data_IF_457068042693
#
_entry.id   IF_457068042693
#
_cell.length_a   1.000
_cell.length_b   1.000
_cell.length_c   1.000
_cell.angle_alpha   90.00
_cell.angle_beta   90.00
_cell.angle_gamma   90.00
#
_symmetry.space_group_name_H-M   'P 1'
#
loop_
_entity.id
_entity.type
_entity.pdbx_description
1 polymer ?
#
# COMPACT_ATOMS: atom_id res chain seq x y z
N UNK A 1 8.35 0.50 -19.81
CA UNK A 1 7.34 0.77 -19.56
C UNK A 1 7.04 0.69 -18.01
N UNK A 2 6.12 1.39 -17.85
CA UNK A 2 5.58 1.67 -16.29
C UNK A 2 4.60 0.18 -15.66
N UNK A 3 4.86 -0.01 -14.72
CA UNK A 3 3.91 -1.12 -13.87
C UNK A 3 3.37 -0.64 -12.69
N UNK A 4 2.07 -1.01 -12.65
CA UNK A 4 1.19 -1.02 -10.93
C UNK A 4 2.20 -1.97 -10.00
N UNK A 5 2.73 -1.44 -8.85
CA UNK A 5 3.22 -2.28 -7.73
C UNK A 5 2.30 -2.68 -6.24
N UNK A 6 2.41 -3.24 -5.92
CA UNK A 6 1.86 -3.41 -4.84
C UNK A 6 2.43 -4.04 -3.29
N UNK A 7 2.98 -3.23 -2.46
CA UNK A 7 3.59 -3.48 -1.04
C UNK A 7 3.19 -3.83 -0.17
N UNK A 8 2.65 -5.16 0.03
CA UNK A 8 1.32 -5.22 1.23
C UNK A 8 2.72 -6.13 2.27
N UNK A 9 1.71 -5.79 4.10
CA UNK A 9 2.13 -6.54 4.77
C UNK A 9 0.85 -6.67 5.92
N UNK A 10 1.53 -7.04 6.12
CA UNK A 10 0.37 -7.31 7.91
C UNK A 10 0.78 -5.64 8.72
N UNK A 11 0.08 -5.17 9.89
CA UNK A 11 0.07 -4.33 10.03
C UNK A 11 1.89 -3.78 11.09
N UNK A 12 1.98 -2.39 11.25
CA UNK A 12 3.62 -2.59 11.81
C UNK A 12 4.53 -3.25 11.09
N UNK A 13 4.47 -3.28 9.31
CA UNK A 13 5.71 -3.70 8.94
C UNK A 13 6.50 -2.54 8.41
N UNK A 14 5.70 -0.76 8.48
CA UNK A 14 6.59 -0.05 7.88
C UNK A 14 6.41 0.79 6.74
N UNK A 15 4.86 0.40 6.54
CA UNK A 15 4.91 0.40 5.08
C UNK A 15 4.73 1.96 4.73
N UNK A 16 4.01 3.02 5.89
CA UNK A 16 4.46 4.28 5.82
C UNK A 16 5.33 4.74 5.73
N UNK A 17 6.37 4.52 6.79
CA UNK A 17 7.96 4.94 6.57
C UNK A 17 8.29 4.41 5.16
N UNK A 18 8.09 3.37 4.39
CA UNK A 18 8.98 3.34 2.77
C UNK A 18 8.16 3.92 2.45
N UNK A 19 7.06 3.94 2.06
CA UNK A 19 6.40 5.02 1.16
C UNK A 19 6.78 6.45 1.40
N UNK A 20 7.08 6.94 2.61
CA UNK A 20 7.99 8.60 2.52
C UNK A 20 9.07 8.33 2.52
N UNK A 21 10.18 7.09 2.46
CA UNK A 21 11.76 6.74 2.07
C UNK A 21 11.40 6.87 0.45
N UNK A 22 10.17 6.29 -0.53
CA UNK A 22 10.49 6.52 -1.99
C UNK A 22 10.29 7.53 -2.40
N UNK A 23 8.78 8.36 -1.40
CA UNK A 23 8.83 9.58 -1.83
C UNK A 23 9.70 10.66 -1.76
N UNK A 24 10.97 10.50 -0.64
CA UNK A 24 11.94 11.25 -0.67
C UNK A 24 13.10 10.77 -1.92
N UNK A 25 12.86 9.70 -2.03
CA UNK A 25 14.51 9.40 -2.82
C UNK A 25 13.49 9.75 -4.23
N UNK A 26 12.67 10.14 -4.91
CA UNK A 26 12.46 10.96 -6.26
C UNK A 26 12.23 12.26 -5.82
N UNK A 27 11.97 12.84 -4.74
CA UNK A 27 12.20 14.42 -4.69
C UNK A 27 13.80 14.94 -4.46
N UNK A 28 14.71 14.48 -4.16
CA UNK A 28 16.13 14.02 -3.87
C UNK A 28 16.87 14.80 -5.28
N UNK A 29 15.60 14.18 -6.08
CA UNK A 29 16.54 13.74 -7.56
C UNK A 29 15.57 14.97 -8.38
N UNK A 30 14.95 15.50 -8.14
CA UNK A 30 14.30 16.78 -8.64
C UNK A 30 13.27 15.79 -9.38
N UNK A 31 12.53 14.78 -9.07
CA UNK A 31 11.20 14.00 -9.38
C UNK A 31 10.11 14.26 -8.80
N UNK A 32 8.72 14.45 -9.16
CA UNK A 32 7.44 14.73 -8.87
C UNK A 32 7.02 13.41 -8.02
N UNK A 33 5.98 13.60 -7.51
CA UNK A 33 5.77 12.43 -7.00
C UNK A 33 4.23 12.27 -6.77
N UNK A 34 2.68 11.82 -7.05
CA UNK A 34 1.75 12.16 -6.58
C UNK A 34 1.53 11.19 -5.50
N UNK A 35 0.82 11.54 -4.22
CA UNK A 35 0.53 11.23 -3.02
C UNK A 35 -0.85 11.21 -2.73
N UNK A 36 -1.32 9.46 -2.99
CA UNK A 36 -2.89 9.57 -2.45
C UNK A 36 -3.23 9.18 -1.77
N UNK A 37 -4.05 8.92 -0.71
CA UNK A 37 -5.12 8.02 0.08
C UNK A 37 -6.26 7.87 0.11
N UNK A 38 -7.24 6.93 0.79
CA UNK A 38 -8.38 6.58 0.55
C UNK A 38 -9.06 7.36 1.92
N UNK A 39 -9.93 8.10 1.58
CA UNK A 39 -10.79 8.86 2.30
C UNK A 39 -11.42 8.09 3.51
N UNK A 40 -11.56 6.75 3.55
CA UNK A 40 -12.21 5.71 4.33
C UNK A 40 -10.88 5.68 5.47
N UNK A 41 -9.83 6.03 5.22
CA UNK A 41 -8.95 5.84 6.13
C UNK A 41 -8.65 7.03 6.75
N UNK A 42 -9.48 7.42 8.14
CA UNK A 42 -8.83 8.60 9.14
C UNK A 42 -8.21 8.72 9.92
N UNK A 43 -7.00 8.22 9.68
CA UNK A 43 -5.69 7.94 10.59
C UNK A 43 -4.53 8.57 10.16
N UNK A 44 -4.29 9.89 11.01
CA UNK A 44 -3.63 11.11 10.12
C UNK A 44 -4.17 11.81 9.15
N UNK A 45 -5.45 11.81 9.62
CA UNK A 45 -6.62 12.79 8.27
C UNK A 45 -5.71 12.81 7.11
N UNK A 46 -5.38 14.01 6.30
CA UNK A 46 -5.17 14.59 5.04
C UNK A 46 -3.30 13.96 5.29
N UNK A 47 -2.93 13.31 6.25
CA UNK A 47 -1.19 13.17 6.27
C UNK A 47 -0.84 11.38 6.05
N UNK A 48 0.74 10.94 5.79
CA UNK A 48 0.93 10.18 6.05
C UNK A 48 1.83 10.26 6.69
N UNK A 49 1.76 9.45 8.22
CA UNK A 49 2.09 9.48 9.24
C UNK A 49 2.63 8.20 9.73
N UNK A 50 4.20 8.38 9.69
CA UNK A 50 4.97 6.60 9.82
C UNK A 50 5.58 6.46 11.72
N UNK A 51 5.04 5.59 12.05
CA UNK A 51 4.40 4.98 13.38
C UNK A 51 6.16 5.38 13.82
N UNK A 52 6.45 6.20 15.48
CA UNK A 52 8.09 6.13 15.67
C UNK A 52 9.21 6.91 14.88
N UNK A 53 8.43 7.97 13.86
CA UNK A 53 9.10 8.50 13.02
C UNK A 53 8.89 10.34 13.60
N UNK A 54 9.75 11.37 13.59
CA UNK A 54 8.93 12.25 13.43
C UNK A 54 8.88 13.11 12.02
N UNK A 55 8.65 12.11 11.03
CA UNK A 55 8.20 12.45 9.46
C UNK A 55 6.88 12.20 9.48
N UNK A 56 6.14 13.06 8.38
CA UNK A 56 4.49 12.95 8.12
C UNK A 56 4.42 14.09 7.10
N UNK A 57 3.57 13.87 6.13
CA UNK A 57 3.81 14.32 4.96
C UNK A 57 2.22 14.51 4.25
N UNK A 58 1.96 15.58 3.84
CA UNK A 58 0.86 15.33 3.40
C UNK A 58 0.32 14.78 2.09
N UNK A 59 -0.89 14.38 1.99
CA UNK A 59 -1.44 14.36 1.11
C UNK A 59 -1.57 15.00 0.01
N UNK A 60 -1.68 14.65 -1.61
CA UNK A 60 -1.63 15.57 -2.49
C UNK A 60 -3.30 15.36 -2.94
N UNK A 61 -3.90 14.30 -2.45
CA UNK A 61 -5.36 13.99 -2.61
C UNK A 61 -6.14 12.89 -1.54
N UNK A 62 -6.94 13.38 -1.56
CA UNK A 62 -7.79 12.15 -0.04
C UNK A 62 -8.60 11.64 -1.60
N UNK A 63 -8.95 10.11 -1.66
CA UNK A 63 -9.28 9.72 -3.02
C UNK A 63 -10.94 9.38 -2.37
N UNK A 64 -12.17 9.79 -2.35
CA UNK A 64 -13.44 9.12 -1.96
C UNK A 64 -13.53 7.92 -3.25
N UNK A 65 -14.41 6.81 -2.26
CA UNK A 65 -14.69 6.32 -3.30
C UNK A 65 -15.99 5.86 -4.47
N UNK A 66 -16.38 7.26 -4.39
CA UNK A 66 -16.37 8.11 -5.96
C UNK A 66 -15.82 8.67 -7.25
N UNK A 67 -14.77 8.80 -6.69
CA UNK A 67 -13.51 9.78 -7.32
C UNK A 67 -12.90 8.92 -8.37
N UNK A 68 -12.83 9.12 -9.57
CA UNK A 68 -12.28 8.62 -10.56
C UNK A 68 -10.74 8.39 -10.64
N UNK A 69 -9.97 8.09 -10.54
CA UNK A 69 -8.39 7.93 -10.03
C UNK A 69 -7.86 8.80 -11.73
N UNK A 70 -7.97 7.79 -12.33
CA UNK A 70 -7.54 8.07 -13.76
C UNK A 70 -7.52 9.53 -14.42
N UNK A 71 -8.74 10.16 -14.39
CA UNK A 71 -9.38 11.24 -14.48
C UNK A 71 -8.44 12.46 -13.42
N UNK A 72 -8.43 11.89 -12.38
CA UNK A 72 -7.50 12.78 -11.34
C UNK A 72 -6.00 13.13 -12.34
N UNK A 73 -5.76 12.34 -12.25
CA UNK A 73 -3.83 12.00 -12.69
C UNK A 73 -4.10 12.91 -14.09
N UNK A 74 -4.66 12.80 -14.80
CA UNK A 74 -5.08 13.33 -16.34
C UNK A 74 -5.18 15.12 -15.58
N UNK A 75 -5.78 15.42 -14.83
CA UNK A 75 -6.06 16.54 -14.62
C UNK A 75 -4.65 17.58 -13.96
N UNK A 76 -4.34 16.55 -12.88
CA UNK A 76 -3.23 17.16 -12.36
C UNK A 76 -1.99 17.23 -13.59
N UNK A 77 -1.87 16.34 -14.44
CA UNK A 77 -1.05 16.05 -15.35
C UNK A 77 -0.99 17.91 -16.09
N UNK A 78 -2.72 18.17 -16.38
CA UNK A 78 -3.03 19.08 -17.22
C UNK A 78 -2.84 20.30 -16.50
N UNK A 79 -2.98 20.57 -15.22
CA UNK A 79 -2.67 21.38 -14.75
C UNK A 79 -0.92 22.15 -14.11
N UNK A 80 -0.35 20.84 -13.98
CA UNK A 80 1.23 21.09 -13.86
C UNK A 80 1.79 21.10 -15.06
N UNK A 81 1.25 20.50 -16.35
CA UNK A 81 2.05 21.22 -17.75
C UNK A 81 1.57 22.45 -17.99
N UNK A 82 0.41 22.95 -17.39
CA UNK A 82 0.00 24.27 -17.66
C UNK A 82 1.44 25.24 -16.63
N UNK A 83 2.09 24.78 -15.91
CA UNK A 83 2.60 25.89 -14.95
C UNK A 83 4.37 25.56 -15.32
N UNK A 84 4.55 24.20 -16.12
CA UNK A 84 6.10 23.78 -16.84
C UNK A 84 6.13 24.54 -17.99
N UNK A 85 5.25 24.46 -18.75
CA UNK A 85 5.23 24.83 -20.23
C UNK A 85 5.42 26.57 -20.40
N UNK A 86 5.20 26.88 -19.59
CA UNK A 86 5.30 28.39 -19.43
C UNK A 86 6.43 28.88 -18.67
N UNK A 87 7.63 29.17 -19.83
CA UNK A 87 8.57 29.96 -19.54
C UNK A 87 8.38 30.95 -19.60
N UNK A 88 8.36 32.02 -18.54
CA UNK A 88 7.90 33.44 -18.17
C UNK A 88 8.48 34.30 -19.79
N UNK A 89 9.31 33.74 -20.74
CA UNK A 89 9.41 34.01 -21.95
C UNK A 89 8.10 33.96 -22.83
N UNK A 90 7.30 32.98 -22.96
CA UNK A 90 6.07 33.02 -23.99
C UNK A 90 5.49 33.83 -23.61
N UNK A 91 4.77 34.09 -21.62
CA UNK A 91 4.33 35.05 -21.12
C UNK A 91 4.43 36.24 -21.22
N UNK A 92 5.96 36.54 -21.53
CA UNK A 92 6.56 37.93 -22.19
C UNK A 92 5.99 38.08 -23.33
N UNK A 93 5.96 37.14 -24.18
CA UNK A 93 5.96 37.18 -25.41
C UNK A 93 4.22 37.71 -26.28
N UNK A 94 3.50 36.58 -25.44
CA UNK A 94 2.13 37.07 -25.48
C UNK A 94 1.48 38.68 -24.87
N UNK A 95 1.92 38.79 -23.75
CA UNK A 95 1.74 40.42 -23.33
C UNK A 95 2.37 41.32 -23.97
N UNK A 96 3.35 40.76 -24.70
CA UNK A 96 4.04 41.44 -25.78
C UNK A 96 2.72 42.35 -27.45
N UNK A 97 2.35 41.32 -27.65
CA UNK A 97 1.58 41.27 -28.53
C UNK A 97 -0.30 41.44 -28.21
N UNK A 98 -0.60 40.80 -27.07
CA UNK A 98 -1.98 41.57 -26.59
C UNK A 98 -1.95 42.03 -24.97
N UNK A 99 -2.62 42.98 -24.95
CA UNK A 99 -2.49 43.52 -23.45
C UNK A 99 -3.62 44.06 -22.54
N UNK A 100 -4.52 43.35 -23.30
CA UNK A 100 -5.84 42.45 -22.35
C UNK A 100 -5.51 41.89 -21.66
N UNK A 101 -5.72 41.50 -20.85
CA UNK A 101 -5.30 40.56 -19.38
C UNK A 101 -6.38 39.44 -19.36
N UNK A 102 -7.61 39.19 -20.08
CA UNK A 102 -8.76 38.64 -20.02
C UNK A 102 -8.28 37.50 -21.31
N UNK A 103 -8.21 38.26 -22.66
CA UNK A 103 -7.84 37.94 -23.89
C UNK A 103 -5.85 36.63 -23.87
N UNK A 104 -5.11 37.97 -23.04
CA UNK A 104 -3.94 36.51 -22.77
C UNK A 104 -4.03 35.59 -21.64
N UNK A 105 -5.21 35.46 -20.58
CA UNK A 105 -5.46 33.83 -20.58
C UNK A 105 -6.17 33.48 -21.30
N UNK A 106 -6.91 33.48 -22.34
CA UNK A 106 -7.61 32.57 -23.27
C UNK A 106 -6.32 32.25 -24.52
N UNK A 107 -5.96 33.29 -24.98
CA UNK A 107 -4.49 33.14 -25.93
C UNK A 107 -3.92 32.01 -25.24
N UNK A 108 -3.66 32.17 -24.24
CA UNK A 108 -2.59 31.08 -23.10
C UNK A 108 -3.18 29.58 -23.20
N UNK A 109 -4.58 29.66 -22.86
CA UNK A 109 -4.81 28.59 -22.54
C UNK A 109 -5.26 27.81 -24.00
N UNK A 110 -5.51 28.27 -25.09
CA UNK A 110 -5.30 27.92 -26.25
C UNK A 110 -3.99 27.13 -27.00
N UNK A 111 -2.84 28.03 -26.71
CA UNK A 111 -1.28 27.34 -26.69
C UNK A 111 -1.41 26.41 -26.26
N UNK A 112 -1.84 26.43 -24.93
CA UNK A 112 -1.45 25.28 -24.02
C UNK A 112 -2.18 23.67 -24.72
N UNK A 113 -3.42 24.09 -24.66
CA UNK A 113 -4.28 22.94 -25.31
C UNK A 113 -3.63 22.27 -27.03
N UNK A 114 -3.18 23.47 -27.42
CA UNK A 114 -2.73 23.19 -29.11
C UNK A 114 -1.67 22.33 -28.85
N UNK A 115 -0.94 22.97 -27.81
CA UNK A 115 0.80 21.83 -27.38
C UNK A 115 0.60 20.31 -27.01
N UNK A 116 -0.98 20.44 -25.77
CA UNK A 116 -0.72 19.08 -25.31
C UNK A 116 -1.31 18.38 -26.46
N UNK A 117 -2.19 18.45 -27.33
CA UNK A 117 -3.28 17.78 -28.72
C UNK A 117 -1.81 17.32 -29.66
N UNK A 118 -1.06 18.18 -29.89
CA UNK A 118 -0.02 18.19 -30.79
C UNK A 118 1.37 17.46 -30.08
N UNK A 119 1.12 16.52 -29.42
CA UNK A 119 2.31 15.67 -28.88
C UNK A 119 3.98 16.43 -29.25
N UNK A 120 3.92 17.44 -28.53
CA UNK A 120 4.82 18.30 -28.16
C UNK A 120 5.82 17.09 -27.02
N UNK A 121 6.85 16.44 -27.43
CA UNK A 121 7.72 14.90 -27.08
C UNK A 121 7.66 15.37 -25.50
N UNK A 122 7.24 14.45 -24.91
CA UNK A 122 8.07 13.75 -23.97
C UNK A 122 7.47 14.18 -22.26
N UNK A 123 6.27 15.05 -22.03
CA UNK A 123 6.89 16.15 -21.15
C UNK A 123 6.19 15.53 -20.22
N UNK A 124 5.46 14.39 -20.08
CA UNK A 124 4.77 13.92 -18.86
C UNK A 124 6.21 13.23 -17.08
N UNK A 125 6.72 13.11 -18.07
CA UNK A 125 8.01 12.63 -17.45
C UNK A 125 8.39 13.95 -16.51
N UNK A 126 8.71 14.86 -16.86
CA UNK A 126 9.18 16.28 -16.21
C UNK A 126 8.01 16.51 -15.00
N UNK A 127 7.37 16.23 -15.06
CA UNK A 127 5.71 16.57 -14.81
C UNK A 127 5.15 15.68 -13.35
N UNK A 128 4.97 14.58 -13.34
CA UNK A 128 4.85 13.24 -12.51
C UNK A 128 5.75 12.02 -12.83
N UNK A 129 6.66 11.75 -12.02
CA UNK A 129 7.58 10.47 -12.27
C UNK A 129 7.02 8.96 -11.65
N UNK A 130 5.69 9.57 -10.56
CA UNK A 130 5.50 8.09 -9.65
C UNK A 130 3.88 8.65 -9.22
N UNK A 131 3.02 8.06 -9.17
CA UNK A 131 1.97 7.99 -8.01
C UNK A 131 2.13 6.99 -7.03
N UNK A 132 2.29 7.35 -5.94
CA UNK A 132 2.13 6.62 -4.28
C UNK A 132 0.82 6.62 -3.91
N UNK A 133 0.64 5.46 -3.58
CA UNK A 133 -0.70 5.46 -2.47
C UNK A 133 -0.63 4.79 -1.72
N UNK A 134 -0.90 5.26 -0.28
CA UNK A 134 -1.15 4.75 1.35
C UNK A 134 -2.50 4.18 1.12
N UNK A 135 -2.44 2.97 2.15
CA UNK A 135 -3.79 2.52 2.71
C UNK A 135 -4.43 1.96 1.76
N UNK A 136 -4.02 1.52 0.50
CA UNK A 136 -4.44 1.27 -0.97
C UNK A 136 -5.54 -0.03 -0.22
N UNK A 137 -5.50 -0.65 0.38
CA UNK A 137 -6.64 -1.49 0.81
C UNK A 137 -8.12 -1.53 0.66
N UNK A 138 -8.12 -0.10 1.24
CA UNK A 138 -9.28 0.73 1.12
C UNK A 138 -9.95 1.35 0.26
N UNK A 139 -9.33 1.38 -1.07
CA UNK A 139 -9.65 1.38 -2.56
C UNK A 139 -10.37 0.61 -3.32
N UNK A 140 -11.66 0.72 -4.37
CA UNK A 140 -12.42 0.21 -4.59
C UNK A 140 -11.84 -0.79 -6.03
N UNK A 141 -12.59 -2.05 -6.57
CA UNK A 141 -11.35 -2.52 -7.57
C UNK A 141 -11.78 -1.34 -8.82
N UNK A 142 -12.69 -0.77 -9.23
CA UNK A 142 -12.95 0.22 -10.40
C UNK A 142 -11.35 1.54 -10.35
N UNK A 143 -11.33 1.80 -8.82
CA UNK A 143 -10.26 2.73 -8.85
C UNK A 143 -8.68 1.78 -8.68
N UNK A 144 -8.71 0.73 -8.62
CA UNK A 144 -7.78 0.00 -8.85
C UNK A 144 -6.97 -0.49 -10.45
N UNK A 145 -7.90 -0.81 -10.95
CA UNK A 145 -7.94 -0.46 -12.42
C UNK A 145 -7.34 0.71 -13.01
N UNK A 146 -8.20 1.35 -13.14
CA UNK A 146 -7.69 3.36 -13.21
C UNK A 146 -6.24 3.24 -13.01
N UNK A 147 -5.88 2.84 -11.82
CA UNK A 147 -4.39 2.76 -11.28
C UNK A 147 -3.57 2.18 -12.77
N UNK A 148 -3.85 0.65 -12.91
CA UNK A 148 -3.98 0.06 -13.70
C UNK A 148 -3.38 0.80 -14.76
N UNK A 149 -4.80 1.63 -15.34
CA UNK A 149 -4.61 2.11 -16.78
C UNK A 149 -3.84 3.20 -16.54
N UNK A 150 -3.39 4.18 -15.59
CA UNK A 150 -2.33 4.87 -15.03
C UNK A 150 -0.81 4.89 -15.46
N UNK A 151 -0.77 3.16 -14.77
CA UNK A 151 0.69 2.66 -15.07
C UNK A 151 1.22 2.32 -16.80
N UNK A 152 -0.46 1.57 -17.27
CA UNK A 152 -0.13 0.92 -18.82
C UNK A 152 -0.02 2.20 -19.83
N UNK A 153 -1.50 3.00 -19.85
CA UNK A 153 -1.51 3.86 -20.59
C UNK A 153 -0.66 5.74 -20.64
N UNK A 154 -0.71 5.86 -19.88
CA UNK A 154 0.25 7.04 -19.04
C UNK A 154 1.78 6.89 -19.00
N UNK A 155 1.96 5.44 -19.17
CA UNK A 155 3.23 4.97 -18.90
C UNK A 155 3.98 5.82 -17.29
N UNK A 156 3.32 6.05 -16.17
CA UNK A 156 3.75 6.31 -15.06
C UNK A 156 3.45 5.21 -14.18
N UNK A 157 4.53 5.31 -13.37
CA UNK A 157 4.66 3.98 -12.50
C UNK A 157 3.66 4.45 -11.24
N UNK A 158 3.19 3.28 -10.67
CA UNK A 158 2.24 3.83 -9.53
C UNK A 158 2.64 2.60 -8.57
N UNK A 159 2.71 2.52 -7.24
CA UNK A 159 3.24 1.95 -5.94
C UNK A 159 2.20 2.30 -5.03
N UNK A 160 1.23 1.01 -4.78
CA UNK A 160 0.27 0.90 -3.75
C UNK A 160 0.88 0.41 -2.52
N UNK A 161 0.55 0.88 -1.35
CA UNK A 161 0.92 0.24 0.12
C UNK A 161 -0.40 0.15 0.84
N UNK A 162 -0.43 -1.26 1.18
CA UNK A 162 -1.56 -1.56 2.01
C UNK A 162 -1.66 -2.65 2.70
N UNK A 163 -2.65 -3.55 3.51
CA UNK A 163 -2.55 -4.60 4.26
C UNK A 163 -2.98 -5.60 3.64
N UNK A 164 -2.86 -6.94 3.61
CA UNK A 164 -3.00 -7.61 2.60
C UNK A 164 -4.57 -8.11 3.15
N UNK A 165 -4.48 -8.70 4.22
CA UNK A 165 -5.74 -9.15 4.92
C UNK A 165 -6.66 -8.11 6.27
N UNK A 166 -7.77 -8.15 6.43
CA UNK A 166 -8.22 -7.94 7.89
C UNK A 166 -7.39 -9.00 9.25
N UNK A 167 -7.76 -8.71 10.35
CA UNK A 167 -7.62 -9.33 11.26
C UNK A 167 -8.75 -11.20 11.45
N UNK A 168 -9.19 -11.05 10.47
CA UNK A 168 -10.40 -12.32 10.15
C UNK A 168 -9.64 -13.19 9.26
N UNK A 169 -8.45 -12.35 8.51
CA UNK A 169 -7.87 -13.18 7.62
C UNK A 169 -8.14 -13.02 6.40
N UNK A 170 -9.30 -12.23 5.96
CA UNK A 170 -10.14 -11.51 4.75
C UNK A 170 -9.15 -10.46 4.47
N UNK A 171 -9.13 -10.91 2.86
CA UNK A 171 -8.64 -10.08 1.94
C UNK A 171 -9.58 -8.41 2.03
N UNK A 172 -9.12 -7.39 1.94
CA UNK A 172 -9.52 -5.76 1.78
C UNK A 172 -10.09 -6.00 0.02
N UNK A 173 -11.42 -5.34 -0.52
CA UNK A 173 -11.36 -5.30 -1.34
C UNK A 173 -10.66 -4.80 -2.33
N UNK A 174 -9.87 -3.63 -2.13
CA UNK A 174 -8.54 -2.99 -2.78
C UNK A 174 -7.56 -4.06 -2.76
N UNK A 175 -7.11 -4.77 -1.95
CA UNK A 175 -6.08 -5.60 -1.65
C UNK A 175 -6.32 -6.80 -2.70
N UNK A 176 -7.27 -7.64 -2.75
CA UNK A 176 -7.91 -8.47 -3.63
C UNK A 176 -7.95 -7.96 -5.29
N UNK A 177 -8.26 -6.67 -5.36
CA UNK A 177 -8.41 -5.87 -6.63
C UNK A 177 -6.69 -5.96 -7.41
N UNK A 178 -5.81 -5.52 -6.35
CA UNK A 178 -4.33 -5.12 -5.92
C UNK A 178 -3.72 -6.59 -6.42
N UNK A 179 -4.08 -7.74 -5.67
CA UNK A 179 -3.46 -8.80 -6.27
C UNK A 179 -3.67 -9.85 -7.29
N UNK A 180 -4.75 -9.01 -7.97
CA UNK A 180 -5.09 -9.54 -9.64
C UNK A 180 -4.84 -8.43 -10.60
N UNK A 181 -4.67 -7.50 -10.41
CA UNK A 181 -3.94 -6.46 -11.71
C UNK A 181 -2.53 -5.86 -11.18
N UNK A 182 -1.96 -6.06 -10.35
CA UNK A 182 -0.59 -5.64 -10.05
C UNK A 182 0.45 -6.42 -10.95
N UNK A 183 1.32 -5.39 -11.69
CA UNK A 183 2.10 -6.30 -12.28
C UNK A 183 3.42 -7.12 -11.24
N UNK A 184 3.65 -6.45 -10.00
CA UNK A 184 4.19 -6.82 -9.28
C UNK A 184 3.86 -6.86 -7.46
N UNK A 185 4.25 -7.66 -7.00
CA UNK A 185 4.01 -8.04 -5.41
C UNK A 185 4.77 -7.94 -4.87
N UNK A 186 5.21 -7.24 -3.35
CA UNK A 186 6.16 -6.95 -3.10
C UNK A 186 5.61 -7.76 -1.61
N UNK A 187 6.17 -8.06 -0.86
CA UNK A 187 5.61 -8.19 0.88
C UNK A 187 7.07 -7.84 1.77
N UNK A 188 6.47 -6.81 2.22
CA UNK A 188 7.17 -6.35 3.81
C UNK A 188 7.10 -6.65 4.81
N UNK A 189 8.02 -7.57 5.49
CA UNK A 189 7.75 -8.28 6.53
C UNK A 189 8.00 -7.56 7.59
N UNK A 190 7.37 -8.07 8.89
CA UNK A 190 7.17 -8.09 10.19
C UNK A 190 7.56 -9.25 11.26
N UNK A 191 7.92 -9.13 12.50
CA UNK A 191 8.24 -10.17 13.21
C UNK A 191 6.95 -10.09 14.06
N UNK A 192 6.61 -11.82 14.36
CA UNK A 192 6.10 -11.75 15.55
C UNK A 192 6.59 -11.74 17.06
N UNK A 193 5.75 -11.77 17.71
CA UNK A 193 6.41 -12.00 19.37
C UNK A 193 7.92 -12.84 19.56
N UNK A 194 7.17 -13.66 19.03
CA UNK A 194 8.30 -15.19 19.20
C UNK A 194 9.80 -15.31 17.97
N UNK A 195 10.01 -13.64 17.66
CA UNK A 195 10.90 -13.87 16.70
C UNK A 195 10.21 -14.44 15.05
N UNK A 196 9.33 -15.02 14.67
CA UNK A 196 8.84 -15.59 13.61
C UNK A 196 8.56 -14.86 12.36
N UNK A 197 8.14 -14.85 11.03
CA UNK A 197 7.78 -13.62 10.14
C UNK A 197 6.43 -13.73 10.35
N UNK A 198 5.53 -12.15 10.92
CA UNK A 198 4.12 -12.39 10.82
C UNK A 198 3.53 -12.09 9.96
N UNK A 199 2.61 -12.84 9.59
CA UNK A 199 1.47 -12.71 8.76
C UNK A 199 0.40 -12.10 8.75
N UNK A 200 -0.48 -12.49 10.29
CA UNK A 200 -1.61 -12.10 10.70
C UNK A 200 -1.42 -10.63 11.43
N UNK A 201 -3.14 -10.18 10.99
CA UNK A 201 -3.19 -9.05 11.65
C UNK A 201 -4.35 -9.86 13.32
N UNK A 202 -4.05 -9.48 14.16
CA UNK A 202 -5.07 -10.07 15.44
C UNK A 202 -5.17 -8.56 16.05
N UNK A 203 -6.99 -8.45 16.38
CA UNK A 203 -7.53 -7.35 16.70
C UNK A 203 -7.55 -8.10 18.21
N UNK A 204 -6.51 -7.05 19.32
CA UNK A 204 -7.73 -6.96 20.55
C UNK A 204 -8.84 -5.91 20.99
N UNK A 205 -9.68 -6.41 21.44
CA UNK A 205 -10.79 -5.55 22.31
C UNK A 205 -10.50 -5.51 23.85
N UNK A 206 -9.88 -4.32 24.41
CA UNK A 206 -9.98 -4.21 26.14
C UNK A 206 -9.46 -5.35 26.47
N UNK A 207 -7.34 -5.64 25.68
CA UNK A 207 -6.83 -6.39 25.79
C UNK A 207 -7.27 -8.35 25.42
N UNK A 208 -8.51 -8.17 24.98
CA UNK A 208 -8.76 -9.76 24.32
C UNK A 208 -8.84 -10.10 23.38
N UNK A 209 -8.31 -11.18 22.44
CA UNK A 209 -8.52 -11.24 21.13
C UNK A 209 -9.72 -11.51 20.62
N UNK A 210 -10.29 -11.46 19.39
CA UNK A 210 -11.29 -10.89 19.00
C UNK A 210 -11.25 -11.57 17.27
N UNK A 211 -12.35 -12.56 17.32
CA UNK A 211 -12.38 -13.36 15.79
C UNK A 211 -13.04 -12.98 14.96
N UNK A 212 -14.07 -12.01 15.75
CA UNK A 212 -15.44 -11.65 14.65
C UNK A 212 -15.81 -10.23 14.87
N UNK A 213 -16.22 -9.58 14.21
CA UNK A 213 -17.07 -8.08 14.00
C UNK A 213 -16.77 -7.52 12.54
N UNK A 214 -17.02 -6.33 12.29
CA UNK A 214 -16.55 -5.50 11.10
C UNK A 214 -15.13 -5.63 11.14
N UNK A 215 -14.71 -5.40 9.62
CA UNK A 215 -13.41 -5.38 9.25
C UNK A 215 -12.64 -3.89 9.79
N UNK A 216 -13.52 -2.88 9.75
CA UNK A 216 -12.58 -1.84 9.91
C UNK A 216 -13.67 -1.60 11.54
N UNK A 217 -12.84 -1.37 12.51
CA UNK A 217 -13.31 -0.27 14.00
C UNK A 217 -13.59 1.01 13.80
N UNK A 218 -14.70 1.55 13.85
CA UNK A 218 -14.83 2.99 13.78
C UNK A 218 -14.87 3.18 15.44
N UNK A 219 -15.91 2.18 16.29
CA UNK A 219 -16.10 2.86 17.61
C UNK A 219 -14.69 3.40 18.17
N UNK A 220 -14.59 4.46 18.77
CA UNK A 220 -13.69 5.00 19.83
C UNK A 220 -13.72 4.74 21.36
N UNK A 221 -14.69 4.32 21.10
CA UNK A 221 -15.30 3.67 22.74
C UNK A 221 -14.64 2.68 23.13
N UNK A 222 -14.08 1.37 22.79
CA UNK A 222 -13.27 0.77 22.63
C UNK A 222 -11.36 0.39 22.42
N UNK A 223 -11.16 0.22 23.91
CA UNK A 223 -9.64 0.18 23.80
C UNK A 223 -9.24 -1.00 22.61
N UNK A 224 -9.41 -0.46 21.33
CA UNK A 224 -8.72 -1.27 19.94
C UNK A 224 -7.34 -1.12 19.47
N UNK A 225 -6.56 -2.48 19.45
CA UNK A 225 -5.42 -2.32 19.70
C UNK A 225 -5.12 -3.75 18.62
N UNK A 226 -3.99 -3.83 17.51
CA UNK A 226 -3.81 -4.79 16.52
C UNK A 226 -2.11 -4.88 16.60
N UNK A 227 -2.09 -6.39 16.49
CA UNK A 227 -0.64 -6.87 16.77
C UNK A 227 -0.35 -7.81 15.27
N UNK A 228 -0.07 -8.11 15.02
CA UNK A 228 0.91 -8.59 14.14
C UNK A 228 1.32 -10.46 14.20
N UNK A 229 0.74 -11.47 13.74
CA UNK A 229 1.33 -12.66 14.55
C UNK A 229 1.70 -13.26 13.94
N UNK A 230 2.21 -14.59 13.97
CA UNK A 230 2.73 -15.65 12.82
C UNK A 230 1.14 -16.51 13.18
N UNK A 231 1.57 -17.54 11.95
CA UNK A 231 0.29 -18.36 11.86
C UNK A 231 -0.18 -19.39 13.26
N UNK A 232 1.03 -19.67 13.53
CA UNK A 232 1.10 -20.42 15.18
C UNK A 232 -0.16 -19.39 16.18
N UNK A 233 0.86 -18.77 16.54
CA UNK A 233 0.30 -17.99 17.61
C UNK A 233 -1.18 -16.88 17.36
N UNK A 234 -1.15 -16.42 16.16
CA UNK A 234 -2.37 -16.42 15.66
C UNK A 234 -4.03 -17.51 15.56
N UNK A 235 -3.45 -18.33 15.59
CA UNK A 235 -4.12 -19.72 16.02
C UNK A 235 -4.84 -19.74 17.39
N UNK A 236 -3.04 -20.11 18.00
CA UNK A 236 -3.09 -19.99 19.64
C UNK A 236 -4.43 -18.82 20.37
N UNK A 237 -3.70 -17.45 20.01
CA UNK A 237 -4.19 -16.34 20.71
C UNK A 237 -5.73 -15.99 20.69
N UNK A 238 -6.21 -16.24 19.12
CA UNK A 238 -7.59 -15.89 18.41
C UNK A 238 -8.41 -17.37 18.80
N UNK A 239 -7.85 -17.97 18.10
CA UNK A 239 -9.08 -19.20 17.87
C UNK A 239 -8.53 -19.89 19.27
N UNK A 240 -7.95 -20.03 20.64
CA UNK A 240 -7.22 -20.98 21.38
C UNK A 240 -7.07 -22.17 21.27
N UNK A 241 -6.78 -22.47 19.96
CA UNK A 241 -5.80 -23.41 19.05
C UNK A 241 -4.37 -23.97 19.55
N UNK A 242 -4.25 -25.31 20.83
CA UNK A 242 -2.77 -25.28 20.75
C UNK A 242 -2.07 -25.99 20.27
N UNK A 243 -1.28 -25.43 19.02
CA UNK A 243 -0.83 -26.15 17.59
C UNK A 243 0.13 -27.20 18.12
N UNK A 244 0.99 -27.05 19.22
CA UNK A 244 1.77 -28.40 19.55
C UNK A 244 1.05 -29.87 19.70
N UNK A 245 -0.26 -29.28 20.61
CA UNK A 245 -0.62 -30.86 21.46
C UNK A 245 -1.72 -31.41 20.07
N UNK A 246 -2.28 -30.30 19.01
CA UNK A 246 -2.99 -30.69 17.83
C UNK A 246 -1.86 -31.27 16.97
N UNK A 247 -0.07 -31.18 16.68
CA UNK A 247 0.57 -31.77 15.82
C UNK A 247 0.81 -33.22 16.46
N UNK A 248 0.82 -33.30 17.87
CA UNK A 248 1.40 -34.43 18.68
C UNK A 248 0.29 -35.53 18.42
N UNK A 249 -0.89 -35.15 18.81
CA UNK A 249 -2.48 -35.90 18.21
C UNK A 249 -2.06 -35.98 17.03
N UNK A 250 -2.11 -35.49 15.97
CA UNK A 250 -2.16 -35.67 14.32
C UNK A 250 -0.69 -36.95 14.34
N UNK A 251 0.39 -36.76 14.65
CA UNK A 251 1.32 -37.92 14.56
C UNK A 251 1.08 -38.88 15.28
N UNK A 252 0.19 -38.78 16.46
CA UNK A 252 -0.27 -40.15 16.98
C UNK A 252 -1.26 -40.80 16.28
N UNK A 253 -1.79 -40.20 15.39
CA UNK A 253 -2.89 -41.14 14.85
C UNK A 253 -2.06 -41.10 13.44
N UNK A 254 -1.23 -40.78 12.74
CA UNK A 254 -0.37 -41.28 11.67
C UNK A 254 0.47 -42.13 12.08
N UNK A 255 1.11 -42.28 13.14
CA UNK A 255 1.70 -44.05 13.63
C UNK A 255 0.93 -44.84 13.89
N UNK A 256 -0.03 -44.48 14.31
CA UNK A 256 -1.17 -45.59 14.49
C UNK A 256 -1.35 -46.26 13.06
N UNK A 257 -1.96 -45.55 12.58
CA UNK A 257 -2.57 -45.81 11.12
C UNK A 257 -1.21 -46.70 10.44
N UNK A 258 -0.07 -46.63 10.28
CA UNK A 258 1.01 -47.11 9.60
C UNK A 258 1.74 -47.71 10.09
N UNK A 259 1.07 -48.85 11.63
CA UNK A 259 2.01 -49.78 12.54
C UNK A 259 3.26 -48.95 13.27
N UNK A 260 3.53 -48.07 13.04
CA UNK A 260 4.93 -47.11 13.95
C UNK A 260 4.75 -47.24 15.62
N UNK A 261 5.45 -48.07 16.09
CA UNK A 261 5.46 -47.88 17.34
C UNK A 261 6.12 -46.51 17.61
N UNK A 262 5.93 -45.20 17.97
CA UNK A 262 6.55 -43.69 18.37
C UNK A 262 7.64 -44.08 19.20
N UNK A 263 7.68 -44.63 19.84
CA UNK A 263 8.77 -45.22 20.55
C UNK A 263 10.55 -45.06 20.15
N UNK A 264 10.12 -45.22 18.97
CA UNK A 264 11.25 -45.48 18.10
C UNK A 264 12.34 -44.42 17.41
N UNK A 265 11.36 -43.72 16.94
CA UNK A 265 11.21 -42.41 16.54
C UNK A 265 11.85 -41.03 17.24
N UNK A 266 11.70 -41.21 18.50
CA UNK A 266 12.24 -40.13 19.65
C UNK A 266 13.69 -40.47 20.03
N UNK A 267 14.02 -41.73 19.51
CA UNK A 267 15.45 -41.98 20.24
C UNK A 267 16.34 -41.99 18.74
N UNK A 268 15.36 -41.74 17.83
CA UNK A 268 16.60 -41.20 16.38
C UNK A 268 16.50 -39.68 16.25
N UNK A 269 15.47 -39.50 17.03
CA UNK A 269 15.46 -37.62 16.68
C UNK A 269 16.38 -37.05 17.64
N UNK A 270 16.68 -37.83 18.87
CA UNK A 270 17.50 -37.30 20.04
C UNK A 270 18.75 -37.55 19.81
N UNK A 271 19.70 -38.74 18.39
CA UNK A 271 20.41 -39.25 18.09
C UNK A 271 21.00 -37.83 17.46
N UNK A 272 20.22 -37.44 16.68
CA UNK A 272 20.32 -36.50 15.36
C UNK A 272 20.27 -35.13 16.19
N UNK A 273 19.46 -34.86 17.26
CA UNK A 273 19.37 -33.45 18.08
C UNK A 273 20.55 -32.99 19.38
N UNK A 274 21.15 -34.11 18.93
CA UNK A 274 22.46 -33.96 20.46
C UNK A 274 23.88 -33.85 20.12
N UNK A 275 24.37 -32.66 19.22
CA UNK A 275 25.75 -32.00 18.96
C UNK A 275 25.43 -30.67 18.19
N UNK A 276 25.10 -29.73 19.56
CA UNK A 276 25.44 -28.62 19.83
C UNK A 276 25.57 -27.84 20.86
N UNK A 277 26.81 -28.70 21.53
CA UNK A 277 27.16 -28.20 23.16
C UNK A 277 28.48 -27.63 22.93
N UNK A 278 29.51 -26.99 21.86
CA UNK A 278 30.38 -26.35 22.69
C UNK A 278 30.43 -24.75 21.72
#
# INVERSE_FOLDING_TARGET
MASLRFRYSPMNAGKSSNLLQVAHNYNERGMNVLLLKPSKDTKGENRIVARGMKDSREVDFLVTPTMNIYELVINYLKLNSKKSCINEQVMEKIKSVEKDPVKVNVIYDVIVDYLIENNYENKFENILNAVLVDEAQFLTEIQVKQLSDVAVILDIPVICFGLRTDFRGELFPGSEALFRYANSLEELTTVCVCGKKALHNARLVNGKYVSEGNQVAIDEKDNVTYISLCPEHYREFVYGINVLEERKKIHRLVDKSIGIKTDKWYNIISFFGGKNEN
#
